data_IF_990310148284
#
_entry.id   IF_990310148284
#
_cell.length_a   1.000
_cell.length_b   1.000
_cell.length_c   1.000
_cell.angle_alpha   90.00
_cell.angle_beta   90.00
_cell.angle_gamma   90.00
#
_symmetry.space_group_name_H-M   'P 1'
#
loop_
_entity.id
_entity.type
_entity.pdbx_description
1 polymer ?
#
# COMPACT_ATOMS: atom_id res chain seq x y z
N UNK A 1 7.31 -18.75 -9.68
CA UNK A 1 7.46 -19.19 -8.67
C UNK A 1 8.53 -20.51 -8.20
N UNK A 2 8.86 -21.50 -8.93
CA UNK A 2 9.63 -22.66 -8.59
C UNK A 2 10.89 -22.05 -8.11
N UNK A 3 11.77 -21.13 -8.70
CA UNK A 3 13.06 -20.31 -8.17
C UNK A 3 12.68 -20.08 -6.84
N UNK A 4 11.71 -19.25 -6.53
CA UNK A 4 11.24 -19.07 -4.77
C UNK A 4 11.23 -20.09 -4.12
N UNK A 5 10.54 -21.24 -4.20
CA UNK A 5 10.61 -22.28 -3.41
C UNK A 5 12.13 -23.11 -3.22
N UNK A 6 12.70 -22.99 -4.84
CA UNK A 6 14.00 -23.76 -4.11
C UNK A 6 15.07 -22.84 -3.53
N UNK A 7 14.97 -21.55 -3.56
CA UNK A 7 15.77 -20.68 -2.61
C UNK A 7 15.13 -20.47 -1.53
N UNK A 8 14.13 -20.72 -0.50
CA UNK A 8 13.16 -21.15 0.51
C UNK A 8 13.85 -22.75 1.00
N UNK A 9 14.31 -23.52 -0.31
CA UNK A 9 14.63 -24.48 0.22
C UNK A 9 15.88 -25.11 0.91
N UNK A 10 16.77 -24.64 -0.01
CA UNK A 10 18.07 -23.82 -0.01
C UNK A 10 18.53 -23.85 1.37
N UNK A 11 17.75 -22.12 1.86
CA UNK A 11 17.65 -21.40 3.01
C UNK A 11 17.12 -22.00 4.27
N UNK A 12 16.42 -22.77 4.38
CA UNK A 12 16.22 -23.45 5.37
C UNK A 12 16.84 -24.82 5.47
N UNK A 13 17.55 -25.51 4.81
CA UNK A 13 18.56 -26.32 4.94
C UNK A 13 19.85 -26.27 5.19
N UNK A 14 20.43 -25.31 3.93
CA UNK A 14 21.77 -25.04 4.04
C UNK A 14 22.15 -24.10 4.70
N UNK A 15 21.80 -23.20 4.70
CA UNK A 15 21.84 -21.77 5.41
C UNK A 15 21.23 -21.87 7.50
N UNK A 16 20.71 -22.66 7.27
CA UNK A 16 20.33 -23.13 8.79
C UNK A 16 21.60 -24.23 9.20
N UNK A 17 22.07 -25.02 8.47
CA UNK A 17 23.38 -26.36 8.81
C UNK A 17 24.47 -25.11 9.18
N UNK A 18 24.71 -24.33 8.37
CA UNK A 18 25.89 -23.44 8.38
C UNK A 18 25.99 -22.26 9.90
N UNK A 19 24.73 -22.12 9.95
CA UNK A 19 24.55 -21.52 11.12
C UNK A 19 24.83 -22.03 12.56
N UNK A 20 24.02 -23.15 12.58
CA UNK A 20 23.83 -23.92 13.88
C UNK A 20 25.38 -25.17 13.70
N UNK A 21 26.43 -25.06 12.66
CA UNK A 21 27.59 -26.05 12.34
C UNK A 21 28.80 -25.55 12.29
N UNK A 22 28.58 -24.01 11.27
CA UNK A 22 29.91 -23.57 11.17
C UNK A 22 29.82 -22.17 12.07
N UNK A 23 28.73 -21.37 12.30
CA UNK A 23 28.89 -20.25 13.21
C UNK A 23 28.05 -19.01 12.60
N UNK A 24 27.19 -18.41 13.21
CA UNK A 24 26.52 -17.02 13.73
C UNK A 24 27.00 -16.00 12.30
N UNK A 25 28.50 -16.21 12.17
CA UNK A 25 28.68 -15.17 11.53
C UNK A 25 29.11 -15.42 10.02
N UNK A 26 29.18 -16.71 9.57
CA UNK A 26 28.92 -17.18 7.92
C UNK A 26 27.16 -17.06 7.64
N UNK A 27 26.81 -17.38 8.91
CA UNK A 27 25.75 -17.53 8.32
C UNK A 27 24.71 -16.77 8.20
N UNK A 28 25.11 -14.97 8.48
CA UNK A 28 24.83 -13.82 8.42
C UNK A 28 25.33 -13.33 7.21
N UNK A 29 26.44 -13.56 7.14
CA UNK A 29 27.70 -13.28 5.92
C UNK A 29 27.27 -13.26 4.84
N UNK A 30 26.74 -14.56 4.45
CA UNK A 30 26.64 -15.09 2.80
C UNK A 30 25.12 -14.46 2.89
N UNK A 31 24.14 -14.02 3.63
CA UNK A 31 22.84 -13.29 3.00
C UNK A 31 22.99 -11.90 2.49
N UNK A 32 23.59 -11.43 3.67
CA UNK A 32 24.34 -9.94 3.79
C UNK A 32 25.08 -9.77 2.36
N UNK A 33 26.21 -10.81 1.73
CA UNK A 33 27.00 -10.28 0.47
C UNK A 33 26.06 -10.47 -0.59
N UNK A 34 24.93 -11.11 -0.38
CA UNK A 34 24.05 -11.86 -1.77
C UNK A 34 22.77 -10.31 -1.94
N UNK A 35 22.81 -9.78 -0.68
CA UNK A 35 22.14 -8.66 -0.32
C UNK A 35 22.64 -7.45 -1.17
N UNK A 36 23.78 -7.43 -1.01
CA UNK A 36 24.92 -5.91 -1.01
C UNK A 36 24.89 -6.25 -2.58
N UNK A 37 25.29 -7.54 -3.70
CA UNK A 37 25.54 -7.63 -4.61
C UNK A 37 24.33 -7.50 -5.52
N UNK A 38 23.37 -7.79 -5.42
CA UNK A 38 21.88 -7.73 -5.79
C UNK A 38 21.54 -6.09 -5.85
N UNK A 39 21.70 -5.07 -4.56
CA UNK A 39 21.82 -3.54 -4.83
C UNK A 39 22.77 -3.02 -5.68
N UNK A 40 24.12 -3.77 -5.71
CA UNK A 40 24.83 -2.88 -6.92
C UNK A 40 23.98 -3.21 -8.28
N UNK A 41 23.62 -4.56 -8.20
CA UNK A 41 23.13 -5.03 -10.26
C UNK A 41 22.27 -4.16 -10.16
N UNK A 42 20.80 -3.89 -9.09
CA UNK A 42 19.58 -3.12 -9.11
C UNK A 42 20.20 -1.63 -9.29
N UNK A 43 21.20 -0.97 -8.80
CA UNK A 43 21.50 0.41 -8.99
C UNK A 43 22.22 0.13 -10.32
N UNK A 44 23.13 -0.67 -10.88
CA UNK A 44 23.51 -0.50 -12.07
C UNK A 44 23.00 -0.40 -12.92
N UNK A 45 21.48 -1.33 -12.85
CA UNK A 45 20.29 -1.62 -13.33
C UNK A 45 19.36 -0.51 -13.80
N UNK A 46 19.18 0.26 -13.18
CA UNK A 46 18.26 1.52 -12.56
C UNK A 46 18.27 2.54 -14.00
N UNK A 47 19.71 3.04 -14.71
CA UNK A 47 19.36 3.87 -15.52
C UNK A 47 18.64 2.89 -16.76
N UNK A 48 18.51 1.89 -17.04
CA UNK A 48 17.59 1.28 -18.12
C UNK A 48 16.16 1.17 -17.42
N UNK A 49 16.17 1.33 -16.41
CA UNK A 49 14.25 1.45 -15.77
C UNK A 49 13.94 2.86 -16.33
N UNK A 50 12.66 1.95 -16.83
CA UNK A 50 11.49 3.23 -17.81
C UNK A 50 10.92 3.60 -16.46
N UNK A 51 11.01 4.76 -15.49
CA UNK A 51 10.83 5.07 -14.51
C UNK A 51 8.98 6.01 -15.15
N UNK A 52 8.24 5.07 -14.14
CA UNK A 52 6.83 5.80 -14.23
C UNK A 52 6.38 7.02 -13.85
N UNK A 53 5.77 7.80 -13.62
CA UNK A 53 5.87 8.85 -12.93
C UNK A 53 4.66 8.04 -11.44
N UNK A 54 5.28 8.68 -10.25
CA UNK A 54 4.78 8.35 -9.57
C UNK A 54 3.00 8.41 -9.29
N UNK A 55 2.22 7.51 -9.48
CA UNK A 55 0.69 7.20 -9.33
C UNK A 55 0.69 7.56 -7.85
N UNK A 56 0.11 9.04 -7.31
CA UNK A 56 -0.07 9.30 -6.24
C UNK A 56 -0.09 7.74 -4.97
N UNK A 57 0.16 7.92 -4.16
CA UNK A 57 0.14 6.79 -2.75
C UNK A 57 -1.27 6.60 -2.12
N UNK A 58 -1.99 5.15 -2.68
CA UNK A 58 -3.87 4.66 -1.77
C UNK A 58 -3.20 5.18 -0.61
N UNK A 59 -2.66 5.41 0.40
CA UNK A 59 -2.47 5.01 1.67
C UNK A 59 -2.79 6.65 1.89
N UNK A 60 -2.39 7.47 1.48
CA UNK A 60 -2.59 9.48 0.93
C UNK A 60 -3.85 9.83 1.10
N UNK A 61 -4.55 8.42 0.31
CA UNK A 61 -5.88 8.75 -0.09
C UNK A 61 -6.94 8.33 0.89
N UNK A 62 -6.23 7.09 1.55
CA UNK A 62 -7.19 7.01 2.94
C UNK A 62 -6.53 7.66 4.04
N UNK A 63 -5.69 7.93 4.35
CA UNK A 63 -5.81 8.77 5.39
C UNK A 63 -6.13 10.69 5.04
N UNK A 64 -6.41 10.94 4.31
CA UNK A 64 -7.58 12.29 4.24
C UNK A 64 -8.80 11.69 4.09
N UNK A 65 -9.41 10.87 3.73
CA UNK A 65 -10.79 10.32 4.46
C UNK A 65 -10.60 10.22 6.44
N UNK A 66 -9.74 9.29 6.74
CA UNK A 66 -9.74 9.25 7.61
C UNK A 66 -9.42 10.37 8.77
N UNK A 67 -8.66 11.79 8.10
CA UNK A 67 -9.08 12.84 8.79
C UNK A 67 -9.88 13.69 8.45
N UNK A 68 -10.19 13.86 7.34
CA UNK A 68 -12.00 13.98 7.33
C UNK A 68 -12.99 13.88 7.97
N UNK A 69 -12.93 12.72 8.18
CA UNK A 69 -14.18 12.22 8.95
C UNK A 69 -14.21 12.65 10.47
N UNK A 70 -12.56 12.52 10.98
CA UNK A 70 -12.51 12.19 12.39
C UNK A 70 -12.73 13.99 12.45
N UNK A 71 -12.30 14.98 11.76
CA UNK A 71 -12.66 16.38 11.90
C UNK A 71 -14.30 16.91 11.84
N UNK A 72 -14.76 16.08 11.23
CA UNK A 72 -15.98 16.38 10.87
C UNK A 72 -16.91 15.39 11.86
N UNK A 73 -16.59 14.47 12.41
CA UNK A 73 -17.25 14.19 13.42
C UNK A 73 -17.70 14.65 14.60
N UNK A 74 -17.21 15.76 14.56
CA UNK A 74 -18.13 16.62 16.15
C UNK A 74 -18.64 18.10 15.78
N UNK A 75 -19.22 17.95 14.15
CA UNK A 75 -19.95 18.71 13.79
C UNK A 75 -21.32 18.08 13.54
N UNK A 76 -22.33 18.63 13.94
CA UNK A 76 -23.90 18.44 13.94
C UNK A 76 -24.07 18.11 12.14
N UNK A 77 -24.67 17.03 12.12
CA UNK A 77 -24.98 16.92 10.83
C UNK A 77 -26.35 17.44 10.37
N UNK A 78 -26.45 18.28 9.15
CA UNK A 78 -27.05 19.18 8.61
C UNK A 78 -28.45 18.25 8.14
N UNK A 79 -29.59 19.31 8.78
CA UNK A 79 -30.80 18.54 8.37
C UNK A 79 -31.26 18.95 7.04
N UNK A 80 -30.80 19.44 5.93
CA UNK A 80 -31.09 19.84 4.66
C UNK A 80 -30.21 19.30 3.96
N UNK A 81 -30.45 18.08 2.84
CA UNK A 81 -29.82 17.50 2.13
C UNK A 81 -28.66 18.24 1.16
N UNK A 82 -29.18 19.77 1.01
CA UNK A 82 -28.58 20.94 -0.18
C UNK A 82 -27.45 21.58 0.96
N UNK A 83 -27.09 21.45 1.76
CA UNK A 83 -25.63 21.60 2.70
C UNK A 83 -24.89 20.67 2.67
N UNK A 84 -24.88 19.59 1.85
CA UNK A 84 -23.95 18.39 1.81
C UNK A 84 -23.35 18.97 0.68
N UNK A 85 -21.77 18.82 -0.23
CA UNK A 85 -21.26 19.06 -1.28
C UNK A 85 -21.25 18.10 -2.30
N UNK A 86 -22.24 18.31 -2.55
CA UNK A 86 -22.89 17.76 -3.75
C UNK A 86 -22.69 18.24 -5.15
N UNK A 87 -21.60 17.39 -5.75
CA UNK A 87 -20.97 18.08 -7.20
C UNK A 87 -22.41 17.94 -8.12
N UNK A 88 -22.26 18.70 -9.39
CA UNK A 88 -23.37 19.05 -10.32
C UNK A 88 -23.62 17.41 -10.67
N UNK A 89 -24.82 17.18 -11.18
CA UNK A 89 -25.42 16.13 -11.75
C UNK A 89 -24.45 16.06 -13.62
N UNK A 90 -24.03 17.12 -14.44
CA UNK A 90 -23.53 16.86 -15.39
C UNK A 90 -22.46 16.85 -15.29
N UNK A 91 -21.38 16.98 -14.06
CA UNK A 91 -20.17 16.38 -13.67
C UNK A 91 -20.33 14.71 -12.95
N UNK A 92 -21.03 13.89 -12.43
CA UNK A 92 -21.27 13.17 -12.38
C UNK A 92 -21.29 11.86 -13.51
N UNK A 93 -22.16 12.60 -14.26
CA UNK A 93 -22.49 12.37 -16.16
C UNK A 93 -21.29 11.97 -16.38
N UNK A 94 -20.26 13.04 -16.65
CA UNK A 94 -19.17 13.23 -17.08
C UNK A 94 -18.04 12.32 -17.06
N UNK A 95 -17.91 12.24 -15.27
CA UNK A 95 -17.05 11.14 -14.68
C UNK A 95 -17.74 9.27 -14.36
N UNK A 96 -18.97 9.44 -15.59
CA UNK A 96 -19.23 7.99 -15.29
C UNK A 96 -19.64 7.46 -13.82
N UNK A 97 -19.87 8.42 -12.86
CA UNK A 97 -20.23 7.68 -11.84
C UNK A 97 -21.92 8.20 -11.15
N UNK A 98 -22.17 7.05 -10.95
CA UNK A 98 -24.27 7.41 -10.47
C UNK A 98 -24.07 7.80 -9.07
N UNK A 99 -24.74 8.68 -8.61
CA UNK A 99 -25.19 9.92 -7.65
C UNK A 99 -25.89 8.91 -6.58
N UNK A 100 -25.39 8.74 -5.45
CA UNK A 100 -26.13 7.47 -4.40
C UNK A 100 -26.58 8.52 -3.19
N UNK A 101 -28.26 7.91 -3.89
CA UNK A 101 -29.24 8.99 -2.72
C UNK A 101 -29.24 8.74 -1.28
N UNK A 102 -28.94 9.95 -0.23
CA UNK A 102 -29.06 9.87 1.02
C UNK A 102 -30.05 8.66 1.41
N UNK A 103 -29.73 7.62 2.17
CA UNK A 103 -30.49 6.04 2.16
C UNK A 103 -30.48 6.38 4.48
N UNK A 104 -31.65 7.16 4.85
CA UNK A 104 -32.38 7.93 6.04
C UNK A 104 -32.02 6.31 7.31
N UNK A 105 -31.72 5.35 6.99
CA UNK A 105 -31.68 3.78 7.05
C UNK A 105 -30.79 4.12 8.42
N UNK A 106 -29.27 4.12 7.57
CA UNK A 106 -27.92 4.31 8.70
C UNK A 106 -27.80 5.05 9.26
N UNK A 107 -28.55 5.92 10.70
CA UNK A 107 -27.95 6.95 11.51
C UNK A 107 -27.32 6.09 12.74
N UNK A 108 -26.39 5.76 12.75
CA UNK A 108 -25.62 5.59 13.86
C UNK A 108 -26.02 5.93 14.92
N UNK A 109 -26.16 6.95 15.04
CA UNK A 109 -26.22 7.84 16.89
C UNK A 109 -27.53 8.66 16.37
N UNK A 110 -28.25 8.61 17.79
CA UNK A 110 -29.55 9.23 17.81
C UNK A 110 -29.26 10.31 18.62
#
# INVERSE_FOLDING_TARGET
MFSIFFGTLFANTVLVYIQDNVGWTLGYGLPTVGLAISIVIFLAGTPFYRHKLPTGSPFTKMAKVVVAALRKSSLPVPSDPKELYELDLEEYAKKGKYRIDSTPTLRIFH
#
